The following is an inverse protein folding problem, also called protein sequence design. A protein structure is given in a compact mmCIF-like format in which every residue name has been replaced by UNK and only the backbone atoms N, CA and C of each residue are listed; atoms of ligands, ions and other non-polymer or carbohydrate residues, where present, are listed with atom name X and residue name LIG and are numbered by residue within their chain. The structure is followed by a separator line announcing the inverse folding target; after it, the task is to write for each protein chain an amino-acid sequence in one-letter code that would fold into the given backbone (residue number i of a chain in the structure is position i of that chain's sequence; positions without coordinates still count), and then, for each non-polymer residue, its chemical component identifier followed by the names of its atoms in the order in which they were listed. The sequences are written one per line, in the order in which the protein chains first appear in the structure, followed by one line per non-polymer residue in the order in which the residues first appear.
data_IF_187769643651
#
_entry.id   IF_187769643651
#
_cell.length_a   1.000
_cell.length_b   1.000
_cell.length_c   1.000
_cell.angle_alpha   90.00
_cell.angle_beta   90.00
_cell.angle_gamma   90.00
#
_symmetry.space_group_name_H-M   'P 1'
#
loop_
_entity.id
_entity.type
_entity.pdbx_description
1 polymer ?
#
# COMPACT_ATOMS: atom_id res chain seq x y z
N UNK A 1 -5.68 -15.22 1.02
CA UNK A 1 -5.87 -14.59 2.33
C UNK A 1 -4.57 -13.70 2.60
N UNK A 2 -3.85 -13.96 2.35
CA UNK A 2 -2.43 -12.76 2.85
C UNK A 2 -2.54 -11.63 1.89
N UNK A 3 -2.47 -11.64 0.68
CA UNK A 3 -3.25 -10.15 -0.16
C UNK A 3 -3.82 -9.40 0.39
N UNK A 4 -4.76 -10.04 0.45
CA UNK A 4 -6.10 -8.99 1.39
C UNK A 4 -5.76 -8.64 2.51
N UNK A 5 -5.02 -8.91 4.16
CA UNK A 5 -4.25 -8.45 4.43
C UNK A 5 -2.85 -7.27 4.43
N UNK A 6 -2.76 -7.59 3.28
CA UNK A 6 -1.47 -6.24 2.79
C UNK A 6 -2.37 -5.43 2.15
N UNK A 7 -3.38 -5.19 1.21
CA UNK A 7 -4.03 -4.31 0.63
C UNK A 7 -4.90 -3.64 1.60
N UNK A 8 -5.11 -4.01 3.30
CA UNK A 8 -5.72 -3.71 3.72
C UNK A 8 -5.07 -2.35 4.85
N UNK A 9 -3.46 -3.26 5.21
CA UNK A 9 -2.62 -2.74 5.96
C UNK A 9 -2.47 -0.95 4.52
N UNK A 10 -2.01 -1.23 3.80
CA UNK A 10 -1.26 -0.27 2.73
C UNK A 10 -2.68 0.44 2.89
N UNK A 11 -3.88 0.40 2.72
CA UNK A 11 -5.07 1.38 2.80
C UNK A 11 -5.14 2.23 4.05
N UNK A 12 -4.31 1.35 5.31
CA UNK A 12 -4.70 2.34 6.56
C UNK A 12 -3.20 3.10 6.84
N UNK A 13 -2.46 2.39 6.53
CA UNK A 13 -1.44 3.33 6.39
C UNK A 13 -1.31 4.81 5.70
N UNK A 14 -2.10 4.38 4.42
CA UNK A 14 -2.50 5.65 3.32
C UNK A 14 -3.11 6.76 4.65
N UNK A 15 -4.12 6.31 4.92
CA UNK A 15 -5.28 7.05 5.71
C UNK A 15 -4.49 7.71 6.67
N UNK A 16 -3.74 7.01 7.80
CA UNK A 16 -2.97 7.32 8.84
C UNK A 16 -2.21 8.99 8.76
N UNK A 17 -1.44 8.61 7.52
CA UNK A 17 -0.42 9.24 6.83
C UNK A 17 -0.92 10.65 6.21
N UNK A 18 -2.63 10.55 6.21
CA UNK A 18 -3.02 11.85 5.65
C UNK A 18 -3.47 11.47 4.12
N UNK A 19 -2.63 10.77 3.32
CA UNK A 19 -2.92 10.97 2.07
C UNK A 19 -4.41 10.83 1.05
N UNK A 20 -4.65 10.85 -0.16
CA UNK A 20 -5.32 10.48 -0.48
C UNK A 20 -4.84 9.44 -1.78
N UNK A 21 -6.18 8.72 -2.25
CA UNK A 21 -5.30 7.75 -3.41
C UNK A 21 -4.87 8.42 -4.22
N UNK A 22 -5.43 9.66 -4.73
CA UNK A 22 -4.06 10.38 -5.91
C UNK A 22 -3.16 10.97 -5.35
N UNK A 23 -3.06 11.52 -4.09
CA UNK A 23 -1.46 11.84 -4.15
C UNK A 23 -0.89 10.61 -3.37
N UNK A 24 -1.05 9.19 -3.05
CA UNK A 24 -0.23 8.25 -3.09
C UNK A 24 0.26 8.00 -4.35
N UNK A 25 -0.97 7.51 -5.49
CA UNK A 25 -0.72 7.22 -6.25
C UNK A 25 0.51 8.15 -7.23
N UNK A 26 0.24 9.40 -7.05
CA UNK A 26 1.00 10.44 -7.81
C UNK A 26 2.77 10.13 -7.24
N UNK A 27 2.92 9.83 -5.70
CA UNK A 27 3.93 10.11 -4.96
C UNK A 27 4.64 8.10 -5.55
N UNK A 28 3.74 7.35 -6.30
CA UNK A 28 4.16 6.21 -6.67
C UNK A 28 4.49 6.36 -7.88
N UNK A 29 4.12 7.18 -8.78
CA UNK A 29 4.18 7.01 -9.79
C UNK A 29 3.60 5.71 -10.77
N UNK A 30 2.01 5.45 -10.18
CA UNK A 30 0.87 4.75 -10.82
C UNK A 30 -0.28 5.49 -10.91
N UNK A 31 -0.86 4.52 -11.76
CA UNK A 31 -2.35 5.22 -11.84
C UNK A 31 -2.68 5.21 -10.80
N UNK A 32 -4.20 6.15 -10.11
CA UNK A 32 -5.08 5.88 -8.53
C UNK A 32 -5.95 4.59 -9.24
N UNK A 33 -6.23 4.20 -10.23
CA UNK A 33 -7.00 2.51 -10.76
C UNK A 33 -5.69 1.19 -9.91
N UNK A 34 -4.73 1.65 -10.45
CA UNK A 34 -3.69 0.90 -9.75
C UNK A 34 -4.18 0.70 -8.44
N UNK A 35 -3.73 1.72 -7.93
CA UNK A 35 -3.99 1.96 -6.07
C UNK A 35 -4.62 1.34 -5.85
N UNK A 36 -6.22 1.73 -6.21
CA UNK A 36 -7.08 1.48 -5.76
C UNK A 36 -7.60 0.14 -5.86
N UNK A 37 -7.14 -0.70 -7.19
CA UNK A 37 -7.12 -2.56 -7.61
C UNK A 37 -5.91 -2.60 -5.97
N UNK A 38 -4.65 -2.14 -5.65
CA UNK A 38 -4.07 -2.47 -4.48
C UNK A 38 -4.88 -2.88 -3.29
N UNK A 39 -5.22 -1.58 -2.81
CA UNK A 39 -5.44 -1.24 -1.98
C UNK A 39 -7.12 -1.98 -1.66
N UNK A 40 -7.49 -2.71 -2.63
CA UNK A 40 -9.24 -3.64 -2.76
C UNK A 40 -8.51 -5.01 -2.81
N UNK A 41 -7.57 -5.10 -2.54
CA UNK A 41 -6.99 -6.54 -3.01
C UNK A 41 -7.33 -7.46 -4.27
N UNK A 42 -7.69 -6.63 -5.26
CA UNK A 42 -7.78 -7.44 -6.35
C UNK A 42 -6.69 -7.63 -7.39
N UNK A 43 -5.09 -6.57 -7.13
CA UNK A 43 -4.04 -6.75 -7.70
C UNK A 43 -3.13 -7.00 -6.57
N UNK A 44 -2.39 -8.05 -6.69
CA UNK A 44 -0.93 -7.89 -5.77
C UNK A 44 0.05 -6.85 -6.08
N UNK A 45 0.63 -6.21 -5.13
CA UNK A 45 1.80 -5.47 -5.16
C UNK A 45 2.45 -6.35 -5.50
N UNK A 46 3.94 -6.02 -6.57
CA UNK A 46 5.04 -6.79 -6.09
C UNK A 46 6.06 -5.71 -5.00
N UNK A 47 7.24 -6.68 -4.69
CA UNK A 47 8.30 -6.29 -4.18
C UNK A 47 8.59 -4.49 -4.26
N UNK A 48 8.91 -3.87 -5.61
CA UNK A 48 9.05 -2.56 -6.16
C UNK A 48 8.20 -1.84 -5.47
N UNK A 49 7.09 -2.04 -5.37
CA UNK A 49 5.58 -1.62 -4.87
C UNK A 49 5.70 -1.26 -3.96
N UNK A 50 6.12 -2.27 -3.20
CA UNK A 50 5.71 -2.83 -1.49
C UNK A 50 6.80 -1.77 -1.06
N UNK A 51 8.30 -1.63 -1.76
CA UNK A 51 9.10 -1.02 -1.00
C UNK A 51 8.90 0.46 -1.26
N UNK A 52 8.76 1.19 -2.65
CA UNK A 52 7.99 2.60 -2.85
C UNK A 52 6.49 2.76 -1.91
N UNK A 53 5.86 2.08 -1.58
CA UNK A 53 4.63 2.72 -0.68
C UNK A 53 5.25 2.85 0.57
N UNK A 54 6.58 1.87 0.96
CA UNK A 54 6.75 2.24 2.30
C UNK A 54 7.90 3.17 2.53
N UNK A 55 8.27 3.55 1.54
CA UNK A 55 9.46 4.60 1.67
C UNK A 55 8.46 6.15 1.76
N UNK A 56 7.20 6.26 0.59
CA UNK A 56 6.31 6.89 0.82
C UNK A 56 5.72 7.83 1.87
N UNK A 57 5.08 6.47 2.88
CA UNK A 57 4.17 6.31 3.89
C UNK A 57 5.52 6.32 5.12
N UNK A 58 6.82 6.50 4.67
CA UNK A 58 7.56 6.66 5.88
C UNK A 58 7.16 5.21 7.08
N UNK A 59 7.22 4.15 6.97
CA UNK A 59 7.14 2.56 7.31
C UNK A 59 8.42 1.63 7.13
N UNK A 60 8.37 0.73 7.71
CA UNK A 60 9.56 -0.45 7.31
C UNK A 60 8.15 -1.15 6.61
N UNK A 61 8.87 -1.49 5.45
CA UNK A 61 8.10 -2.49 4.38
C UNK A 61 7.58 -3.92 5.32
N UNK A 62 7.66 -4.38 6.30
CA UNK A 62 7.37 -5.32 7.31
C UNK A 62 6.25 -4.65 7.82
N UNK A 63 5.91 -3.74 8.22
CA UNK A 63 4.57 -3.23 8.63
C UNK A 63 3.50 -3.77 7.99
N UNK A 64 3.70 -3.64 6.22
CA UNK A 64 2.57 -3.99 5.59
C UNK A 64 1.86 -5.51 5.58
N UNK A 65 2.64 -6.52 6.16
CA UNK A 65 2.74 -7.88 6.74
C UNK A 65 2.06 -7.70 8.09
N UNK A 66 0.82 -9.03 7.53
CA UNK A 66 0.69 -9.58 9.21
C UNK A 66 2.20 -9.72 9.96
N UNK A 67 2.45 -9.18 11.25
CA UNK A 67 3.15 -10.01 12.46
C UNK A 67 2.74 -10.94 12.85
N UNK A 68 3.38 -12.09 12.51
CA UNK A 68 3.10 -13.50 13.21
C UNK A 68 3.06 -13.55 14.31
N UNK A 69 2.34 -13.66 15.24
CA UNK A 69 2.12 -14.36 16.61
C UNK A 69 2.43 -15.49 16.42
#
# INVERSE_FOLDING_TARGET
MESYAIAQRIRAFRKLKGFTQTELADQLDVSIAVLGAIERGTRSPDAQIISKISEVLGIDPEELFPTAK
#
